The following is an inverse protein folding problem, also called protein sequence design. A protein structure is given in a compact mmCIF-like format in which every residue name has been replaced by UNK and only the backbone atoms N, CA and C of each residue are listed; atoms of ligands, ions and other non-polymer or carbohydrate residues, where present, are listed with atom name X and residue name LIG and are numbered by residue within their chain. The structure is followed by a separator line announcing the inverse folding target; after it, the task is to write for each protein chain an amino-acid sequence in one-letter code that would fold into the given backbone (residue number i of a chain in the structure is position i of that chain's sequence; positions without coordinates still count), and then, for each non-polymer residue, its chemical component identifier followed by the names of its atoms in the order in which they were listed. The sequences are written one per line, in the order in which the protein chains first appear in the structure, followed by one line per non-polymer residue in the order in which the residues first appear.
data_IF_578575866726
#
_entry.id   IF_578575866726
#
_cell.length_a   1.000
_cell.length_b   1.000
_cell.length_c   1.000
_cell.angle_alpha   90.00
_cell.angle_beta   90.00
_cell.angle_gamma   90.00
#
_symmetry.space_group_name_H-M   'P 1'
#
loop_
_entity.id
_entity.type
_entity.pdbx_description
1 polymer ?
#
# COMPACT_ATOMS: atom_id res chain seq x y z
N UNK A 1 -75.92 -19.94 12.51
CA UNK A 1 -76.13 -20.95 11.26
C UNK A 1 -74.83 -20.80 10.91
N UNK A 2 -74.32 -22.63 11.28
CA UNK A 2 -72.66 -23.15 11.04
C UNK A 2 -72.82 -23.73 9.85
N UNK A 3 -72.56 -23.79 8.71
CA UNK A 3 -72.10 -24.69 7.48
C UNK A 3 -70.47 -24.65 7.71
N UNK A 4 -70.46 -25.96 8.08
CA UNK A 4 -69.13 -26.99 7.96
C UNK A 4 -69.32 -27.42 6.50
N UNK A 5 -68.62 -27.32 5.68
CA UNK A 5 -67.77 -27.60 4.72
C UNK A 5 -67.14 -28.84 4.97
N UNK A 6 -67.31 -30.31 4.64
CA UNK A 6 -67.05 -31.24 5.24
C UNK A 6 -66.00 -31.28 4.09
N UNK A 7 -64.74 -31.49 4.35
CA UNK A 7 -63.90 -31.85 3.22
C UNK A 7 -63.26 -33.05 3.20
N UNK A 8 -63.33 -33.87 2.09
CA UNK A 8 -63.24 -34.89 2.04
C UNK A 8 -62.17 -35.60 2.08
N UNK A 9 -61.76 -36.78 3.00
CA UNK A 9 -60.84 -36.92 3.63
C UNK A 9 -59.28 -37.45 2.02
N UNK A 10 -60.05 -37.88 1.70
CA UNK A 10 -59.32 -38.16 0.24
C UNK A 10 -58.01 -37.14 -0.60
N UNK A 11 -58.60 -36.39 -0.39
CA UNK A 11 -57.76 -34.69 -1.03
C UNK A 11 -56.90 -34.29 -0.07
N UNK A 12 -56.55 -34.56 1.35
CA UNK A 12 -55.40 -34.47 2.15
C UNK A 12 -54.77 -35.29 2.14
N UNK A 13 -55.01 -36.85 1.69
CA UNK A 13 -53.58 -37.50 1.40
C UNK A 13 -53.23 -37.22 0.05
N UNK A 14 -53.97 -36.91 -0.46
CA UNK A 14 -52.86 -36.03 -1.92
C UNK A 14 -52.25 -35.15 -1.69
N UNK A 15 -52.54 -34.60 -1.05
CA UNK A 15 -51.99 -32.84 -0.95
C UNK A 15 -50.71 -33.09 0.14
N UNK A 16 -50.63 -34.20 1.20
CA UNK A 16 -49.44 -34.57 2.09
C UNK A 16 -48.49 -35.46 1.24
N UNK A 17 -48.82 -36.46 0.09
CA UNK A 17 -48.07 -37.15 -0.77
C UNK A 17 -47.09 -36.36 -1.57
N UNK A 18 -48.13 -35.54 -2.03
CA UNK A 18 -47.40 -34.69 -3.29
C UNK A 18 -45.99 -33.73 -2.16
N UNK A 19 -46.64 -32.97 -0.92
CA UNK A 19 -45.67 -32.18 -0.37
C UNK A 19 -44.31 -33.25 -0.05
N UNK A 20 -44.45 -34.51 0.60
CA UNK A 20 -42.91 -35.36 0.84
C UNK A 20 -42.51 -35.58 -0.37
N UNK A 21 -42.65 -35.81 -1.79
CA UNK A 21 -42.02 -35.72 -3.06
C UNK A 21 -41.40 -34.63 -2.99
N UNK A 22 -41.91 -33.95 -3.11
CA UNK A 22 -41.15 -32.24 -3.76
C UNK A 22 -40.20 -31.76 -2.67
N UNK A 23 -40.17 -32.38 -0.87
CA UNK A 23 -39.17 -32.23 0.20
C UNK A 23 -38.18 -32.85 -0.61
N UNK A 24 -38.35 -34.81 -0.82
CA UNK A 24 -37.81 -35.19 -1.16
C UNK A 24 -36.79 -35.12 -2.33
N UNK A 25 -37.42 -34.72 -3.49
CA UNK A 25 -36.76 -34.07 -4.76
C UNK A 25 -35.77 -32.87 -4.20
N UNK A 26 -36.49 -32.02 -3.51
CA UNK A 26 -35.66 -30.87 -3.28
C UNK A 26 -34.24 -30.89 -2.28
N UNK A 27 -34.23 -32.23 -0.73
CA UNK A 27 -33.67 -32.91 -0.36
C UNK A 27 -32.51 -33.40 -1.06
N UNK A 28 -32.66 -33.88 -2.51
CA UNK A 28 -31.85 -34.92 -3.18
C UNK A 28 -30.80 -33.58 -3.78
N UNK A 29 -31.53 -33.18 -4.47
CA UNK A 29 -30.88 -31.73 -5.36
C UNK A 29 -30.59 -31.06 -4.39
N UNK A 30 -30.51 -30.87 -3.44
CA UNK A 30 -29.60 -29.56 -2.17
C UNK A 30 -27.80 -30.67 -1.75
N UNK A 31 -28.72 -32.35 -1.66
CA UNK A 31 -27.38 -33.12 -1.36
C UNK A 31 -26.65 -33.34 -2.24
N UNK A 32 -27.19 -33.55 -3.43
CA UNK A 32 -26.74 -33.42 -5.21
C UNK A 32 -25.43 -32.35 -4.91
N UNK A 33 -26.24 -30.63 -4.80
CA UNK A 33 -25.28 -29.79 -4.88
C UNK A 33 -24.13 -29.59 -3.85
N UNK A 34 -24.49 -30.13 -2.69
CA UNK A 34 -23.36 -30.22 -1.63
C UNK A 34 -22.34 -31.30 -2.00
N UNK A 35 -22.63 -32.40 -2.29
CA UNK A 35 -21.47 -33.06 -3.14
C UNK A 35 -20.92 -32.59 -3.89
N UNK A 36 -21.40 -32.16 -4.73
CA UNK A 36 -20.48 -31.45 -6.21
C UNK A 36 -19.35 -30.73 -5.57
N UNK A 37 -19.90 -29.65 -4.61
CA UNK A 37 -18.93 -29.02 -3.86
C UNK A 37 -18.18 -29.20 -2.79
N UNK A 38 -18.03 -30.29 -1.91
CA UNK A 38 -17.05 -31.13 -1.47
C UNK A 38 -15.95 -31.64 -1.79
N UNK A 39 -16.74 -32.71 -2.99
CA UNK A 39 -15.72 -33.95 -3.66
C UNK A 39 -15.42 -33.44 -5.60
N UNK A 40 -15.82 -31.83 -5.54
CA UNK A 40 -15.53 -31.49 -7.15
C UNK A 40 -14.12 -30.80 -7.07
N UNK A 41 -13.05 -31.26 -6.87
CA UNK A 41 -11.83 -31.12 -7.44
C UNK A 41 -12.17 -31.91 -9.13
N UNK A 42 -12.93 -31.25 -9.71
CA UNK A 42 -12.68 -31.60 -11.70
C UNK A 42 -11.52 -31.20 -11.67
N UNK A 43 -10.20 -31.87 -11.59
CA UNK A 43 -9.00 -31.82 -12.59
C UNK A 43 -9.79 -31.37 -14.01
N UNK A 44 -10.07 -29.79 -13.92
CA UNK A 44 -10.38 -28.78 -15.45
C UNK A 44 -8.71 -29.37 -15.86
N UNK A 45 -9.10 -30.20 -17.47
CA UNK A 45 -8.47 -30.63 -18.41
C UNK A 45 -7.07 -29.08 -18.66
N UNK A 46 -6.08 -29.41 -18.77
CA UNK A 46 -5.35 -27.90 -18.96
C UNK A 46 -5.80 -26.98 -19.94
N UNK A 47 -5.87 -27.52 -21.57
CA UNK A 47 -6.85 -27.22 -22.36
C UNK A 47 -8.12 -26.23 -22.36
N UNK A 48 -9.12 -26.82 -21.47
CA UNK A 48 -10.18 -26.27 -21.24
C UNK A 48 -9.86 -24.92 -20.11
N UNK A 49 -9.36 -25.35 -19.13
CA UNK A 49 -8.59 -24.16 -18.43
C UNK A 49 -8.10 -22.83 -19.19
N UNK A 50 -7.33 -23.27 -19.94
CA UNK A 50 -6.71 -22.18 -20.74
C UNK A 50 -7.40 -21.65 -22.03
N UNK A 51 -8.28 -22.35 -22.58
CA UNK A 51 -9.26 -21.82 -23.25
C UNK A 51 -10.48 -20.62 -22.63
N UNK A 52 -10.57 -21.19 -21.02
CA UNK A 52 -11.72 -20.37 -19.90
C UNK A 52 -11.02 -18.95 -19.63
N UNK A 53 -9.66 -19.39 -19.53
CA UNK A 53 -8.77 -18.17 -18.34
C UNK A 53 -7.87 -17.72 -19.93
N UNK A 54 -7.51 -18.08 -21.01
CA UNK A 54 -6.39 -17.63 -21.62
C UNK A 54 -6.62 -16.20 -22.06
N UNK A 55 -7.33 -15.11 -22.16
CA UNK A 55 -7.54 -13.83 -21.92
C UNK A 55 -7.25 -13.18 -21.09
N UNK A 56 -7.21 -14.09 -19.87
CA UNK A 56 -6.77 -13.00 -18.82
C UNK A 56 -5.11 -13.28 -18.56
N UNK A 57 -4.71 -14.55 -18.91
CA UNK A 57 -3.28 -14.76 -18.97
C UNK A 57 -2.78 -14.22 -20.08
N UNK A 58 -3.46 -13.79 -21.34
CA UNK A 58 -2.65 -12.50 -22.36
C UNK A 58 -2.91 -11.45 -21.55
N UNK A 59 -3.51 -10.83 -20.74
CA UNK A 59 -3.71 -9.52 -20.23
C UNK A 59 -2.33 -9.35 -19.05
N UNK A 60 -2.31 -10.41 -18.31
CA UNK A 60 -1.39 -10.79 -17.21
C UNK A 60 0.19 -10.78 -18.49
N UNK A 61 0.44 -11.05 -19.65
CA UNK A 61 1.76 -11.63 -20.25
C UNK A 61 2.44 -9.93 -20.37
N UNK A 62 1.47 -8.80 -20.18
CA UNK A 62 2.03 -7.66 -20.67
C UNK A 62 2.51 -6.87 -19.93
N UNK A 63 1.86 -6.78 -18.37
CA UNK A 63 2.61 -6.25 -17.49
C UNK A 63 3.63 -7.03 -17.00
N UNK A 64 3.48 -8.37 -17.26
CA UNK A 64 4.62 -9.18 -16.75
C UNK A 64 5.72 -8.95 -17.51
N UNK A 65 5.75 -9.22 -18.76
CA UNK A 65 7.12 -8.53 -19.46
C UNK A 65 7.55 -7.15 -19.44
N UNK A 66 6.77 -6.22 -19.22
CA UNK A 66 7.38 -4.78 -18.70
C UNK A 66 8.22 -5.47 -17.72
N UNK A 67 7.52 -6.01 -16.35
CA UNK A 67 8.53 -6.05 -15.17
C UNK A 67 9.97 -6.46 -15.53
N UNK A 68 9.90 -8.18 -16.06
CA UNK A 68 11.09 -8.74 -16.60
C UNK A 68 12.33 -7.66 -17.45
N UNK A 69 11.49 -7.19 -18.24
CA UNK A 69 12.68 -6.01 -19.07
C UNK A 69 12.65 -4.91 -18.38
N UNK A 70 11.72 -4.12 -17.58
CA UNK A 70 12.23 -3.01 -16.98
C UNK A 70 12.87 -2.90 -15.86
N UNK A 71 12.51 -4.39 -14.79
CA UNK A 71 13.03 -4.16 -13.94
C UNK A 71 14.10 -5.61 -13.40
N UNK A 72 13.59 -6.92 -13.58
CA UNK A 72 14.77 -7.71 -13.58
C UNK A 72 15.81 -7.66 -14.84
N UNK A 73 15.69 -7.67 -15.96
CA UNK A 73 17.01 -7.28 -16.97
C UNK A 73 17.84 -6.20 -15.71
N UNK A 74 17.77 -5.06 -15.47
CA UNK A 74 18.66 -4.21 -15.05
C UNK A 74 19.41 -4.37 -13.59
N UNK A 75 18.48 -5.34 -12.83
CA UNK A 75 18.83 -6.12 -11.49
C UNK A 75 19.94 -7.51 -12.07
N UNK A 76 20.00 -7.80 -13.11
CA UNK A 76 21.58 -8.32 -13.60
C UNK A 76 22.83 -7.90 -13.49
N UNK A 77 22.58 -6.03 -13.05
CA UNK A 77 23.64 -5.71 -13.72
C UNK A 77 24.38 -5.30 -12.24
N UNK A 78 23.43 -6.09 -11.16
CA UNK A 78 24.04 -5.82 -9.69
C UNK A 78 25.66 -6.88 -10.14
N UNK A 79 25.71 -7.74 -10.87
CA UNK A 79 26.74 -8.19 -10.54
C UNK A 79 28.30 -7.22 -11.41
N UNK A 80 27.57 -6.14 -11.45
CA UNK A 80 28.82 -5.37 -11.83
C UNK A 80 29.29 -4.58 -10.67
N UNK A 81 28.61 -4.39 -9.75
CA UNK A 81 29.12 -4.19 -7.99
C UNK A 81 30.69 -5.28 -7.72
N UNK A 82 30.82 -6.41 -8.72
CA UNK A 82 31.76 -7.44 -8.09
C UNK A 82 32.92 -7.61 -9.07
N UNK A 83 32.43 -6.46 -10.10
CA UNK A 83 33.42 -6.82 -11.83
C UNK A 83 34.13 -5.51 -11.72
N UNK A 84 35.65 -5.42 -12.37
CA UNK A 84 36.26 -4.99 -12.75
C UNK A 84 35.02 -3.77 -13.93
N UNK A 85 35.19 -2.41 -13.50
CA UNK A 85 34.40 -1.72 -14.44
C UNK A 85 34.90 -1.22 -16.22
N UNK A 86 34.04 -1.60 -16.74
CA UNK A 86 34.29 -1.32 -18.32
C UNK A 86 33.03 -1.33 -18.69
N UNK A 87 32.71 0.20 -18.96
CA UNK A 87 31.75 0.14 -19.41
C UNK A 87 31.71 -0.24 -21.12
N UNK A 88 32.00 -0.87 -21.95
CA UNK A 88 32.19 -0.69 -22.96
C UNK A 88 31.68 -2.22 -23.11
N UNK A 89 31.88 -3.53 -21.87
CA UNK A 89 31.45 -4.83 -22.26
C UNK A 89 30.42 -4.90 -21.29
N UNK A 90 29.31 -6.00 -21.52
CA UNK A 90 28.29 -6.66 -20.90
C UNK A 90 28.93 -7.32 -19.61
N UNK A 91 28.26 -7.09 -18.12
CA UNK A 91 28.62 -7.61 -16.88
C UNK A 91 29.21 -9.10 -16.86
N UNK A 92 28.06 -9.77 -17.56
CA UNK A 92 28.91 -11.24 -17.79
C UNK A 92 30.65 -11.31 -18.69
N UNK A 93 30.35 -10.39 -19.39
CA UNK A 93 31.71 -10.53 -19.72
C UNK A 93 33.14 -9.84 -19.26
N UNK A 94 33.01 -9.25 -18.23
CA UNK A 94 33.99 -8.35 -17.26
C UNK A 94 34.67 -9.46 -15.91
N UNK A 95 35.91 -9.20 -16.07
CA UNK A 95 36.43 -9.88 -15.22
C UNK A 95 36.59 -9.44 -13.73
N UNK A 96 36.48 -10.22 -12.62
CA UNK A 96 36.01 -10.10 -11.41
C UNK A 96 37.05 -8.72 -11.00
N UNK A 97 36.65 -7.66 -10.31
CA UNK A 97 37.27 -7.31 -9.16
C UNK A 97 38.24 -7.37 -8.11
N UNK A 98 39.63 -7.32 -8.20
CA UNK A 98 40.39 -7.55 -7.02
C UNK A 98 39.73 -7.86 -6.08
N UNK A 99 40.32 -8.80 -4.39
CA UNK A 99 40.52 -9.37 -3.63
C UNK A 99 38.58 -10.21 -3.95
N UNK A 100 38.58 -10.99 -5.22
CA UNK A 100 37.53 -11.70 -5.02
C UNK A 100 36.14 -11.00 -5.45
N UNK A 101 36.03 -9.40 -5.94
CA UNK A 101 34.91 -8.72 -6.40
C UNK A 101 34.87 -7.94 -5.42
N UNK A 102 35.32 -8.33 -4.41
CA UNK A 102 34.99 -6.84 -2.67
C UNK A 102 35.85 -5.77 -2.99
N UNK A 103 36.55 -5.43 -4.17
CA UNK A 103 37.77 -3.91 -4.03
C UNK A 103 36.54 -2.65 -4.31
N UNK A 104 35.35 -2.85 -4.95
CA UNK A 104 34.42 -1.34 -4.59
C UNK A 104 33.39 -1.19 -3.41
N UNK A 105 33.57 -2.21 -2.70
CA UNK A 105 32.29 -2.44 -0.85
C UNK A 105 33.99 -1.91 -0.61
N UNK A 106 35.03 -2.29 -0.33
CA UNK A 106 36.09 -2.29 0.57
C UNK A 106 36.30 -0.65 -0.15
N UNK A 107 36.26 0.23 -1.11
CA UNK A 107 36.82 1.41 -1.26
C UNK A 107 35.41 2.32 -0.66
N UNK A 108 34.26 1.75 -1.33
CA UNK A 108 33.33 2.68 -0.34
C UNK A 108 32.84 2.63 0.95
N UNK A 109 33.18 1.85 2.22
CA UNK A 109 33.34 1.45 3.11
C UNK A 109 34.49 2.76 3.75
N UNK A 110 35.85 2.78 3.03
CA UNK A 110 36.90 3.63 3.30
C UNK A 110 36.72 5.11 2.64
N UNK A 111 35.81 5.38 2.16
CA UNK A 111 34.93 6.84 1.47
C UNK A 111 34.25 7.55 2.40
N UNK A 112 34.67 8.68 2.86
CA UNK A 112 34.07 9.18 4.01
C UNK A 112 33.01 9.97 3.52
N UNK A 113 32.85 10.06 2.42
CA UNK A 113 31.41 10.63 1.65
C UNK A 113 30.10 9.23 1.57
N UNK A 114 30.83 8.40 1.63
CA UNK A 114 29.68 7.12 1.70
C UNK A 114 29.13 7.07 2.91
N UNK A 115 30.22 6.94 4.07
CA UNK A 115 29.85 6.62 5.40
C UNK A 115 28.77 8.17 5.74
N UNK A 116 29.01 9.45 5.35
CA UNK A 116 28.59 10.60 5.69
C UNK A 116 27.08 10.35 5.38
N UNK A 117 27.15 9.97 4.05
CA UNK A 117 25.68 9.57 3.26
C UNK A 117 24.87 8.66 3.89
N UNK A 118 25.56 7.81 4.43
CA UNK A 118 24.74 5.71 5.33
C UNK A 118 24.51 6.62 6.05
N UNK A 119 25.36 7.12 7.48
CA UNK A 119 25.09 7.61 8.12
C UNK A 119 23.94 8.84 8.54
N UNK A 120 23.41 9.68 7.31
CA UNK A 120 22.49 10.31 7.16
C UNK A 120 21.30 9.47 7.13
N UNK A 121 21.38 8.70 5.82
CA UNK A 121 20.12 8.07 5.56
C UNK A 121 19.49 7.28 6.67
N UNK A 122 20.29 6.73 7.13
CA UNK A 122 19.97 6.35 8.69
C UNK A 122 19.29 7.28 9.69
N UNK A 123 19.79 7.79 10.07
CA UNK A 123 19.18 9.28 10.67
C UNK A 123 17.96 9.94 10.71
N UNK A 124 17.60 10.14 9.00
CA UNK A 124 16.97 10.67 8.57
C UNK A 124 15.82 9.45 8.48
N UNK A 125 15.43 7.88 8.07
CA UNK A 125 14.57 7.31 8.29
C UNK A 125 14.49 7.02 9.49
N UNK A 126 15.28 6.82 10.29
CA UNK A 126 14.72 6.97 11.86
C UNK A 126 13.85 8.04 12.39
N UNK A 127 14.36 9.45 12.25
CA UNK A 127 13.80 10.29 12.26
C UNK A 127 12.11 10.03 11.95
N UNK A 128 12.08 9.72 10.41
CA UNK A 128 10.82 9.92 10.12
C UNK A 128 10.03 8.40 10.57
N UNK A 129 10.41 7.24 10.86
CA UNK A 129 10.10 6.69 11.91
C UNK A 129 9.51 6.92 13.49
N UNK A 130 9.93 7.51 13.81
CA UNK A 130 10.18 7.79 15.06
C UNK A 130 8.82 9.31 15.34
N UNK A 131 8.68 10.03 14.36
CA UNK A 131 8.45 11.38 14.20
C UNK A 131 7.25 11.25 13.45
N UNK A 132 7.78 10.79 11.75
CA UNK A 132 6.85 10.58 10.92
C UNK A 132 5.81 9.72 10.78
N UNK A 133 5.72 8.76 11.47
CA UNK A 133 4.72 7.58 11.37
C UNK A 133 3.30 8.10 12.51
N UNK A 134 4.06 8.34 14.01
CA UNK A 134 3.04 8.70 14.65
C UNK A 134 2.10 9.81 14.24
N UNK A 135 2.47 10.46 13.16
CA UNK A 135 1.61 12.00 13.68
C UNK A 135 0.56 11.80 12.51
N UNK A 136 0.18 10.88 11.29
CA UNK A 136 -0.46 10.29 10.73
C UNK A 136 -1.52 9.79 11.39
N UNK A 137 -1.45 9.01 12.40
CA UNK A 137 -1.93 7.96 13.58
C UNK A 137 -2.80 9.24 14.91
N UNK A 138 -1.94 9.76 14.98
CA UNK A 138 -2.50 10.45 15.57
C UNK A 138 -3.83 11.73 15.37
N UNK A 139 -3.62 11.96 13.61
CA UNK A 139 -4.19 12.37 12.80
C UNK A 139 -5.70 11.80 12.78
N UNK A 140 -5.54 10.50 12.17
CA UNK A 140 -6.56 9.76 12.16
C UNK A 140 -7.28 9.68 13.74
N UNK A 141 -6.65 9.64 14.54
CA UNK A 141 -7.63 9.07 15.74
C UNK A 141 -8.37 10.98 15.88
N UNK A 142 -7.78 11.87 15.69
CA UNK A 142 -8.40 12.98 16.02
C UNK A 142 -9.51 13.34 15.08
N UNK A 143 -8.99 13.24 13.68
CA UNK A 143 -10.18 13.01 12.90
C UNK A 143 -11.29 12.21 13.17
N UNK A 144 -11.03 11.00 13.73
CA UNK A 144 -12.03 10.00 13.91
C UNK A 144 -12.81 10.51 15.17
N UNK A 145 -12.80 11.38 16.33
CA UNK A 145 -13.47 12.26 17.61
C UNK A 145 -13.94 12.71 16.86
N UNK A 146 -14.05 13.83 15.61
CA UNK A 146 -14.50 14.75 15.30
C UNK A 146 -15.94 14.63 15.42
N UNK A 147 -16.88 15.13 16.01
CA UNK A 147 -18.15 15.26 15.78
C UNK A 147 -19.18 15.73 14.98
N UNK A 148 -18.24 17.40 13.83
CA UNK A 148 -18.67 18.00 13.02
C UNK A 148 -18.17 17.32 11.81
N UNK A 149 -19.65 16.58 10.84
CA UNK A 149 -18.72 16.19 9.74
C UNK A 149 -18.14 17.12 8.54
N UNK A 150 -19.14 18.59 8.45
CA UNK A 150 -18.76 19.12 7.27
C UNK A 150 -17.12 19.55 7.79
N UNK A 151 -16.81 19.81 8.87
CA UNK A 151 -15.51 20.48 9.69
C UNK A 151 -14.72 19.24 9.21
N UNK A 152 -15.27 17.81 9.45
CA UNK A 152 -14.03 16.92 9.44
C UNK A 152 -14.00 16.77 7.54
N UNK A 153 -14.91 17.08 6.84
CA UNK A 153 -14.83 16.61 5.21
C UNK A 153 -13.36 17.94 4.94
N UNK A 154 -13.84 18.86 5.48
CA UNK A 154 -12.80 20.57 5.02
C UNK A 154 -11.47 19.81 5.24
N UNK A 155 -11.34 19.87 6.92
CA UNK A 155 -10.22 19.14 7.45
C UNK A 155 -9.07 17.96 6.93
N UNK A 156 -10.06 17.07 6.30
CA UNK A 156 -9.85 16.12 5.58
C UNK A 156 -9.04 16.79 3.74
N UNK A 157 -10.04 17.59 3.36
CA UNK A 157 -9.50 17.91 2.31
C UNK A 157 -8.26 18.67 2.21
N UNK A 158 -7.90 19.86 3.33
CA UNK A 158 -7.02 20.16 3.72
C UNK A 158 -5.64 19.52 3.68
N UNK A 159 -5.48 18.77 4.45
CA UNK A 159 -4.53 18.21 5.07
C UNK A 159 -3.86 16.86 3.96
N UNK A 160 -4.90 16.70 2.84
CA UNK A 160 -4.67 16.04 1.91
C UNK A 160 -4.07 16.50 0.66
N UNK A 161 -4.31 18.11 0.43
CA UNK A 161 -3.68 18.78 -0.79
C UNK A 161 -2.73 18.97 -0.76
N UNK A 162 -1.24 18.90 0.39
CA UNK A 162 -0.11 18.49 0.17
C UNK A 162 0.87 17.88 -1.03
N UNK A 163 0.05 16.65 -0.37
CA UNK A 163 0.03 15.28 -1.05
C UNK A 163 0.59 15.26 -2.30
N UNK A 164 -0.57 16.17 -2.88
CA UNK A 164 -0.41 16.38 -4.54
C UNK A 164 0.49 17.36 -5.37
N UNK A 165 1.32 17.78 -4.14
CA UNK A 165 2.29 18.83 -4.60
C UNK A 165 3.63 17.92 -5.08
N UNK A 166 4.56 18.28 -6.31
CA UNK A 166 5.56 17.84 -6.25
C UNK A 166 6.83 17.93 -5.02
N UNK A 167 7.89 17.27 -5.56
CA UNK A 167 8.96 17.67 -4.73
C UNK A 167 9.72 18.67 -4.93
N UNK A 168 9.66 18.54 -6.34
CA UNK A 168 10.31 19.86 -6.79
C UNK A 168 9.87 21.43 -6.51
N UNK A 169 8.61 21.46 -6.44
CA UNK A 169 7.60 22.70 -6.62
C UNK A 169 8.01 22.72 -4.48
N UNK A 170 8.24 21.89 -3.83
CA UNK A 170 8.17 22.17 -2.49
C UNK A 170 9.55 22.41 -2.11
N UNK A 171 10.46 21.87 -2.72
CA UNK A 171 11.82 22.44 -2.83
C UNK A 171 11.85 23.92 -2.82
N UNK A 172 11.23 23.96 -4.22
CA UNK A 172 11.71 25.58 -5.15
C UNK A 172 10.69 26.52 -4.13
N UNK A 173 9.82 26.30 -3.41
CA UNK A 173 9.01 27.07 -2.28
C UNK A 173 10.20 27.08 -0.88
N UNK A 174 10.67 26.18 -0.64
CA UNK A 174 11.60 26.04 0.74
C UNK A 174 12.48 27.11 0.44
N UNK A 175 13.08 26.60 -0.41
CA UNK A 175 14.61 27.87 -0.84
C UNK A 175 13.92 28.95 -0.84
N UNK A 176 12.89 29.66 -1.21
CA UNK A 176 12.61 30.70 -1.30
C UNK A 176 11.61 31.29 0.12
N UNK A 177 11.43 30.68 0.69
CA UNK A 177 10.40 30.52 1.83
C UNK A 177 11.29 30.54 3.03
N UNK A 178 12.16 29.92 3.44
CA UNK A 178 13.00 29.72 4.23
C UNK A 178 14.38 29.96 4.02
N UNK A 179 14.76 30.93 3.26
CA UNK A 179 15.79 31.46 2.90
C UNK A 179 16.72 32.20 4.17
N UNK A 180 18.09 32.61 4.62
CA UNK A 180 18.34 33.10 5.54
C UNK A 180 18.03 34.56 5.70
N UNK A 181 18.93 35.03 5.05
CA UNK A 181 18.24 36.39 4.59
C UNK A 181 17.13 37.16 3.98
N UNK A 182 16.48 36.44 3.30
CA UNK A 182 14.93 37.23 2.68
C UNK A 182 14.31 36.25 2.87
N UNK A 183 14.11 35.46 3.62
CA UNK A 183 13.03 34.22 3.52
C UNK A 183 12.42 34.58 4.31
N UNK A 184 10.48 34.70 4.04
CA UNK A 184 9.60 35.14 4.65
C UNK A 184 9.36 34.61 6.29
N UNK A 185 9.77 33.49 6.08
CA UNK A 185 9.65 33.20 7.73
C UNK A 185 10.47 33.60 8.46
N UNK A 186 11.72 34.11 8.52
CA UNK A 186 12.65 34.94 9.08
C UNK A 186 12.64 36.17 9.25
N UNK A 187 11.41 36.60 8.52
CA UNK A 187 11.04 38.18 7.88
C UNK A 187 9.79 37.94 9.01
N UNK A 188 8.84 37.34 9.28
CA UNK A 188 7.51 37.50 10.06
C UNK A 188 8.25 36.95 10.75
N UNK A 189 9.00 36.45 11.60
CA UNK A 189 9.53 35.82 13.19
C UNK A 189 10.15 37.29 13.76
N UNK A 190 11.00 37.86 12.58
CA UNK A 190 11.87 38.65 13.12
C UNK A 190 13.17 37.65 13.55
N UNK A 191 13.84 36.41 12.78
CA UNK A 191 14.68 35.56 13.06
C UNK A 191 15.46 35.87 12.18
N UNK A 192 16.69 35.00 12.48
CA UNK A 192 17.96 34.75 11.14
C UNK A 192 18.41 33.56 11.16
N UNK A 193 17.26 32.85 11.30
CA UNK A 193 17.77 31.01 11.07
C UNK A 193 18.03 30.22 10.04
N UNK A 194 19.67 29.98 9.96
CA UNK A 194 19.68 29.09 8.50
C UNK A 194 19.04 27.73 8.32
N UNK A 195 17.54 27.78 8.16
CA UNK A 195 16.95 26.59 8.02
C UNK A 195 17.80 25.70 6.96
N UNK A 196 18.11 25.56 5.95
CA UNK A 196 18.67 25.21 4.87
C UNK A 196 20.38 24.84 5.04
N UNK A 197 20.86 25.90 6.00
CA UNK A 197 22.67 25.94 5.90
C UNK A 197 23.18 25.10 6.71
N UNK A 198 22.71 24.32 7.95
CA UNK A 198 23.30 23.42 8.79
C UNK A 198 22.51 22.40 8.57
N UNK A 199 23.97 21.08 8.81
CA UNK A 199 23.46 19.85 8.74
C UNK A 199 22.04 19.56 9.52
N UNK A 200 21.88 20.03 11.42
CA UNK A 200 21.03 19.47 11.67
C UNK A 200 19.05 20.13 11.57
N UNK A 201 19.93 21.66 11.11
CA UNK A 201 18.37 22.20 10.25
C UNK A 201 17.59 21.81 9.11
N UNK A 202 18.92 21.67 8.43
CA UNK A 202 18.37 20.47 7.03
C UNK A 202 17.58 19.39 7.32
N UNK A 203 17.97 18.46 8.23
CA UNK A 203 17.20 17.38 8.40
C UNK A 203 15.91 18.07 9.01
N UNK A 204 16.09 19.00 10.33
CA UNK A 204 14.52 19.40 11.28
C UNK A 204 13.61 19.60 9.86
N UNK A 205 14.17 20.67 8.94
CA UNK A 205 13.30 20.96 8.09
C UNK A 205 12.56 19.91 7.00
N UNK A 206 13.70 19.02 6.34
CA UNK A 206 13.29 17.96 5.78
C UNK A 206 12.31 17.04 6.35
N UNK A 207 12.77 16.81 7.39
CA UNK A 207 11.42 16.02 8.21
C UNK A 207 10.14 16.85 8.73
N UNK A 208 10.06 17.83 8.86
CA UNK A 208 8.71 19.01 8.71
C UNK A 208 7.96 18.75 7.49
N UNK A 209 8.82 18.99 6.27
CA UNK A 209 8.38 19.15 5.07
C UNK A 209 7.27 17.85 4.53
N UNK A 210 8.57 16.66 5.15
CA UNK A 210 7.73 15.24 4.71
C UNK A 210 6.59 15.06 5.75
N UNK A 211 6.40 15.26 6.81
CA UNK A 211 5.02 15.29 7.65
C UNK A 211 3.91 16.06 7.14
N UNK A 212 4.20 17.22 6.71
CA UNK A 212 3.55 18.39 6.21
C UNK A 212 3.07 17.85 4.93
N UNK A 213 3.78 17.47 4.32
CA UNK A 213 3.43 16.66 2.65
C UNK A 213 2.48 15.06 2.76
N UNK A 214 2.74 14.26 3.81
CA UNK A 214 2.59 12.84 3.38
C UNK A 214 1.62 12.21 4.64
N UNK A 215 1.37 13.39 5.98
CA UNK A 215 1.00 13.16 7.14
C UNK A 215 -0.78 12.84 6.80
N UNK A 216 -1.25 13.80 5.57
CA UNK A 216 -2.52 14.22 5.65
C UNK A 216 -2.96 12.77 4.60
N UNK A 217 -2.31 12.03 3.66
CA UNK A 217 -1.95 10.93 2.57
C UNK A 217 -2.23 9.65 3.68
N UNK A 218 -1.62 9.80 4.12
CA UNK A 218 -1.35 8.19 5.41
C UNK A 218 -2.28 8.53 6.69
N UNK A 219 -2.54 9.36 7.31
CA UNK A 219 -3.91 9.66 7.96
C UNK A 219 -5.28 8.52 6.91
N UNK A 220 -5.41 9.20 5.75
CA UNK A 220 -6.77 8.00 5.05
C UNK A 220 -6.41 6.73 5.39
N UNK A 221 -5.29 6.02 5.54
CA UNK A 221 -4.96 4.54 5.26
C UNK A 221 -5.34 4.26 6.72
N UNK A 222 -5.20 4.61 7.97
CA UNK A 222 -5.10 4.73 9.44
C UNK A 222 -6.76 4.80 9.71
N UNK A 223 -7.14 6.03 9.18
CA UNK A 223 -8.53 6.47 8.77
C UNK A 223 -9.59 5.30 8.62
N UNK A 224 -9.18 4.27 6.81
CA UNK A 224 -9.76 3.24 6.81
C UNK A 224 -9.68 1.87 7.64
N UNK A 225 -8.51 2.05 8.29
CA UNK A 225 -8.61 1.18 9.16
C UNK A 225 -9.00 0.80 10.61
N UNK A 226 -9.77 2.01 10.80
CA UNK A 226 -10.34 2.59 12.07
C UNK A 226 -11.69 2.23 11.94
N UNK A 227 -12.35 2.80 10.93
CA UNK A 227 -13.56 2.63 10.84
C UNK A 227 -13.50 1.20 10.42
N UNK A 228 -12.97 0.45 9.95
CA UNK A 228 -13.33 -1.26 9.69
C UNK A 228 -13.34 -1.95 11.06
N UNK A 229 -13.02 -1.02 12.06
CA UNK A 229 -13.28 -2.19 13.30
C UNK A 229 -14.36 -2.31 13.40
N UNK A 230 -14.96 -2.86 14.66
CA UNK A 230 -17.04 -3.17 14.86
C UNK A 230 -16.87 -2.30 16.31
N UNK A 231 -18.30 -1.76 16.58
CA UNK A 231 -18.19 -1.16 17.49
C UNK A 231 -18.68 -2.07 18.72
N UNK A 232 -18.71 -3.41 18.49
CA UNK A 232 -18.80 -4.32 19.82
C UNK A 232 -17.60 -4.45 20.53
N UNK A 233 -16.11 -4.42 19.45
CA UNK A 233 -14.92 -4.10 20.38
C UNK A 233 -14.45 -3.29 20.84
N UNK A 234 -15.48 -2.03 20.72
CA UNK A 234 -15.51 -0.67 21.30
C UNK A 234 -16.02 -0.55 23.25
N UNK A 235 -17.29 -1.61 23.32
CA UNK A 235 -18.31 -1.98 24.06
C UNK A 235 -17.31 -2.72 25.22
N UNK A 236 -16.80 -3.68 24.35
CA UNK A 236 -15.78 -4.72 25.77
C UNK A 236 -14.46 -4.26 26.12
N UNK A 237 -13.84 -3.41 26.17
CA UNK A 237 -13.15 -2.32 25.77
C UNK A 237 -13.12 -1.81 27.24
#
# INVERSE_FOLDING_TARGET
MCNQAIIKPDERCSSLRNSKGKEGILLQSTKAIVRRDLTGRSTMRWGTYLKRYGTLYLLLLVPLAFFIIFRYVPMSYILLAFKKNNILKAPWLLDWAKNGGWEWFIKAFNDKNFIDALKNTIILNLLDLVIGTPMPILMALLLNELAFPKFKRVAQTVLYLPHFLSWVIISSLSLRLLATNDGLVNQIFGTNIAFLGTENNWRATYIVLGIWKECGWNTIIYLAALTGISPELYEAA
#
